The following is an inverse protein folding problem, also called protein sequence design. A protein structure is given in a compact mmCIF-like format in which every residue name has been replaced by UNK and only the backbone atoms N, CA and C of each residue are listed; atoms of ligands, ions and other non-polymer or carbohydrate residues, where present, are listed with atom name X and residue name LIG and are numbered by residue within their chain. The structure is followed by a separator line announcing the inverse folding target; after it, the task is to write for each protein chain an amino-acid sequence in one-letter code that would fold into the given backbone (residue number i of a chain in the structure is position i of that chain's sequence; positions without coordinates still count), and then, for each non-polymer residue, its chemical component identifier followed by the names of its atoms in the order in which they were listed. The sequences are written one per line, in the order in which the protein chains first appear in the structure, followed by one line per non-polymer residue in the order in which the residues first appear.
data_IF_711740003233
#
_entry.id   IF_711740003233
#
_cell.length_a   1.000
_cell.length_b   1.000
_cell.length_c   1.000
_cell.angle_alpha   90.00
_cell.angle_beta   90.00
_cell.angle_gamma   90.00
#
_symmetry.space_group_name_H-M   'P 1'
#
loop_
_entity.id
_entity.type
_entity.pdbx_description
1 polymer ?
#
# COMPACT_ATOMS: atom_id res chain seq x y z
N UNK A 1 -16.04 5.08 -14.70
CA UNK A 1 -16.36 4.59 -13.17
C UNK A 1 -15.24 4.40 -13.05
N UNK A 2 -14.73 4.35 -11.14
CA UNK A 2 -13.70 4.64 -10.86
C UNK A 2 -13.52 3.53 -9.86
N UNK A 3 -11.84 3.01 -9.85
CA UNK A 3 -11.41 2.10 -9.30
C UNK A 3 -10.67 2.00 -8.21
N UNK A 4 -10.29 0.90 -7.36
CA UNK A 4 -9.05 1.08 -6.98
C UNK A 4 -8.41 0.29 -6.48
N UNK A 5 -7.04 0.06 -6.23
CA UNK A 5 -6.10 -0.74 -6.45
C UNK A 5 -5.16 -0.80 -5.37
N UNK A 6 -4.42 -1.50 -5.03
CA UNK A 6 -3.60 -1.71 -4.08
C UNK A 6 -2.00 -1.74 -5.11
N UNK A 7 -0.83 -0.61 -5.10
CA UNK A 7 0.19 -0.65 -5.72
C UNK A 7 1.02 -1.74 -5.11
N UNK A 8 1.33 -2.53 -6.17
CA UNK A 8 2.87 -3.69 -5.94
C UNK A 8 3.46 -3.80 -7.09
N UNK A 9 3.44 -2.88 -8.35
CA UNK A 9 4.29 -2.50 -9.03
C UNK A 9 4.49 -0.96 -9.26
N UNK A 10 6.25 -0.85 -9.17
CA UNK A 10 6.35 0.83 -10.37
C UNK A 10 7.50 0.52 -10.54
N UNK A 11 7.73 0.09 -11.73
CA UNK A 11 9.05 -0.22 -12.57
C UNK A 11 9.58 0.76 -13.57
N UNK A 12 10.39 0.48 -13.71
CA UNK A 12 11.49 1.39 -15.04
C UNK A 12 10.52 0.57 -16.44
N UNK A 13 10.08 1.75 -17.10
CA UNK A 13 9.63 1.20 -18.21
C UNK A 13 9.91 2.26 -19.32
N UNK A 14 10.46 2.27 -20.95
CA UNK A 14 11.01 2.72 -21.45
C UNK A 14 9.61 4.12 -21.70
N UNK A 15 10.40 5.23 -21.32
CA UNK A 15 9.10 6.46 -21.43
C UNK A 15 8.89 6.98 -20.12
N UNK A 16 9.14 6.07 -19.14
CA UNK A 16 8.02 6.56 -17.97
C UNK A 16 8.53 5.48 -16.89
N UNK A 17 6.97 5.08 -16.48
CA UNK A 17 7.12 3.23 -15.43
C UNK A 17 5.84 2.65 -15.81
N UNK A 18 5.66 1.39 -15.30
CA UNK A 18 4.89 0.44 -15.26
C UNK A 18 4.37 0.61 -13.74
N UNK A 19 3.24 0.95 -13.37
CA UNK A 19 2.40 1.27 -12.12
C UNK A 19 1.07 -0.02 -13.07
N UNK A 20 1.57 -0.86 -11.57
CA UNK A 20 0.42 -2.12 -11.51
C UNK A 20 0.21 -2.48 -10.04
N UNK A 21 -0.91 -3.35 -9.80
CA UNK A 21 -1.59 -3.89 -8.77
C UNK A 21 -3.14 -4.60 -8.48
N UNK A 22 -3.17 -5.33 -6.96
CA UNK A 22 -4.70 -6.41 -7.45
C UNK A 22 -5.74 -4.50 -6.85
N UNK A 23 -6.33 -5.04 -7.94
CA UNK A 23 -8.09 -4.39 -7.52
C UNK A 23 -8.15 -4.66 -6.26
N UNK A 24 -9.10 -3.54 -5.43
CA UNK A 24 -9.77 -4.07 -4.28
C UNK A 24 -11.02 -3.33 -4.09
N UNK A 25 -12.13 -3.46 -3.96
CA UNK A 25 -13.21 -2.71 -3.72
C UNK A 25 -13.44 -2.39 -1.61
N UNK A 26 -14.38 -1.68 -1.83
CA UNK A 26 -14.63 -0.97 -0.42
C UNK A 26 -16.11 -1.48 -0.05
N UNK A 27 -16.59 -1.96 1.22
CA UNK A 27 -17.86 -2.60 1.15
C UNK A 27 -18.66 -1.16 2.11
N UNK A 28 -19.76 -2.03 2.23
CA UNK A 28 -20.99 -0.97 3.45
C UNK A 28 -20.23 -1.01 4.31
N UNK A 29 -19.58 -1.77 4.99
CA UNK A 29 -18.90 -1.39 6.65
C UNK A 29 -17.86 -0.77 6.22
N UNK A 30 -17.26 0.16 4.95
CA UNK A 30 -15.90 0.36 5.26
C UNK A 30 -14.47 -0.49 4.72
N UNK A 31 -14.41 -1.53 4.57
CA UNK A 31 -13.66 -2.47 4.43
C UNK A 31 -12.97 -2.94 2.75
N UNK A 32 -11.81 -2.75 2.89
CA UNK A 32 -11.37 -3.31 1.92
C UNK A 32 -11.19 -4.59 1.19
N UNK A 33 -11.67 -5.27 0.10
CA UNK A 33 -12.05 -6.87 0.00
C UNK A 33 -11.08 -6.77 -1.33
N UNK A 34 -10.11 -7.88 -1.49
CA UNK A 34 -9.18 -7.86 -2.78
C UNK A 34 -10.55 -8.32 -3.98
N UNK A 35 -10.25 -7.86 -5.14
CA UNK A 35 -11.19 -8.40 -6.41
C UNK A 35 -10.24 -9.91 -6.93
N UNK A 36 -11.41 -10.80 -6.75
CA UNK A 36 -10.80 -12.27 -7.62
C UNK A 36 -11.39 -12.22 -9.03
N UNK A 37 -10.47 -12.98 -9.97
CA UNK A 37 -10.98 -13.56 -10.88
C UNK A 37 -11.45 -15.12 -10.66
N UNK A 38 -12.27 -15.21 -11.84
CA UNK A 38 -13.09 -16.68 -11.76
C UNK A 38 -12.35 -18.06 -10.99
N UNK A 39 -11.34 -18.17 -11.50
CA UNK A 39 -10.20 -18.69 -10.65
C UNK A 39 -9.65 -18.65 -9.45
N UNK A 40 -10.32 -17.68 -8.82
CA UNK A 40 -9.70 -17.19 -7.16
C UNK A 40 -8.60 -16.56 -7.33
N UNK A 41 -7.63 -16.15 -8.33
CA UNK A 41 -6.57 -15.68 -8.66
C UNK A 41 -6.87 -13.78 -8.11
N UNK A 42 -5.89 -13.03 -7.51
CA UNK A 42 -5.60 -11.62 -7.49
C UNK A 42 -6.34 -11.10 -9.08
N UNK A 43 -7.30 -10.65 -8.86
CA UNK A 43 -7.62 -9.82 -10.13
C UNK A 43 -6.57 -8.46 -9.94
N UNK A 44 -5.83 -8.27 -11.55
CA UNK A 44 -4.73 -7.41 -11.42
C UNK A 44 -5.21 -5.86 -12.12
N UNK A 45 -4.48 -4.99 -11.70
CA UNK A 45 -4.94 -3.91 -13.02
C UNK A 45 -3.99 -3.44 -13.52
N UNK A 46 -3.73 -2.26 -14.35
CA UNK A 46 -2.19 -1.93 -14.99
C UNK A 46 -3.06 -0.35 -15.67
N UNK A 47 -2.76 0.48 -15.03
CA UNK A 47 -2.99 1.91 -15.60
C UNK A 47 -2.41 1.89 -16.39
N UNK A 48 -2.78 2.75 -17.62
CA UNK A 48 -2.15 2.61 -19.10
C UNK A 48 -2.40 4.27 -19.38
N UNK A 49 -1.63 4.70 -19.95
CA UNK A 49 -1.87 6.19 -20.10
C UNK A 49 -1.95 6.27 -21.80
N UNK A 50 -3.01 6.62 -22.32
CA UNK A 50 -2.99 6.65 -23.64
C UNK A 50 -2.64 7.49 -24.61
N UNK A 51 -1.75 8.58 -24.15
CA UNK A 51 -1.32 9.44 -24.43
C UNK A 51 0.38 9.41 -24.72
N UNK A 52 0.88 7.58 -24.48
CA UNK A 52 2.16 7.70 -24.39
C UNK A 52 2.61 6.35 -25.36
N UNK A 53 3.53 6.18 -25.67
CA UNK A 53 4.05 5.16 -26.99
C UNK A 53 3.72 3.82 -26.76
N UNK A 54 4.26 3.33 -25.45
CA UNK A 54 4.29 2.44 -24.50
C UNK A 54 2.93 2.05 -23.73
N UNK A 55 2.12 3.41 -23.49
CA UNK A 55 1.15 3.23 -22.10
C UNK A 55 1.60 3.17 -20.67
N UNK A 56 2.95 3.62 -20.91
CA UNK A 56 3.69 3.71 -19.90
C UNK A 56 3.06 5.31 -18.45
N UNK A 57 2.99 5.13 -17.72
CA UNK A 57 2.59 6.43 -16.80
C UNK A 57 3.88 7.60 -16.91
N UNK A 58 3.52 8.49 -16.83
CA UNK A 58 4.75 9.81 -16.72
C UNK A 58 5.33 9.25 -15.73
N UNK A 59 6.64 10.07 -15.29
CA UNK A 59 7.83 9.45 -14.21
C UNK A 59 7.27 10.54 -12.84
N UNK A 60 6.61 11.67 -13.78
CA UNK A 60 6.38 12.74 -12.34
C UNK A 60 4.75 12.34 -12.34
N UNK A 61 4.24 11.74 -12.54
CA UNK A 61 2.62 11.19 -11.92
C UNK A 61 3.19 9.61 -11.08
N UNK A 62 3.90 9.14 -11.45
CA UNK A 62 4.34 7.74 -11.19
C UNK A 62 5.11 7.39 -9.73
N UNK A 63 5.81 8.42 -9.76
CA UNK A 63 6.86 9.10 -8.10
C UNK A 63 5.66 9.24 -7.23
N UNK A 64 4.43 9.86 -7.74
CA UNK A 64 3.55 10.18 -6.11
C UNK A 64 2.94 8.78 -5.88
N UNK A 65 3.82 7.45 -6.46
CA UNK A 65 2.22 6.48 -6.13
C UNK A 65 3.66 5.45 -5.64
N UNK A 66 3.61 5.71 -4.42
CA UNK A 66 4.48 4.93 -3.94
C UNK A 66 4.12 3.02 -3.66
N UNK A 67 5.34 2.42 -3.77
CA UNK A 67 4.62 0.58 -3.28
C UNK A 67 3.91 0.90 -2.01
N UNK A 68 2.70 -0.10 -2.18
CA UNK A 68 2.12 -0.65 -1.05
C UNK A 68 0.80 0.81 -0.62
N UNK A 69 0.91 1.44 -1.45
CA UNK A 69 0.30 2.53 -1.42
C UNK A 69 -1.78 2.14 -2.06
N UNK A 70 -2.63 2.73 -1.46
CA UNK A 70 -4.02 2.30 -2.23
C UNK A 70 -4.35 3.42 -3.26
N UNK A 71 -4.08 3.18 -4.55
CA UNK A 71 -4.48 4.22 -5.56
C UNK A 71 -6.16 4.10 -5.65
N UNK A 72 -6.75 5.62 -5.85
CA UNK A 72 -8.13 5.67 -6.65
C UNK A 72 -7.41 6.24 -8.21
N UNK A 73 -8.23 4.98 -9.41
CA UNK A 73 -8.08 5.85 -10.46
C UNK A 73 -9.53 6.59 -10.83
N UNK A 74 -9.51 7.46 -11.58
CA UNK A 74 -10.49 8.11 -11.91
C UNK A 74 -10.82 7.76 -13.21
N UNK A 75 -12.42 7.89 -13.74
CA UNK A 75 -12.47 7.52 -14.78
C UNK A 75 -12.32 6.94 -15.93
N UNK A 76 -12.03 5.49 -15.09
CA UNK A 76 -11.68 4.27 -15.59
C UNK A 76 -12.03 3.24 -16.93
N UNK A 77 -11.63 3.65 -18.08
CA UNK A 77 -11.98 2.43 -19.11
C UNK A 77 -11.31 1.55 -19.44
N UNK A 78 -12.11 0.63 -20.19
CA UNK A 78 -11.20 -0.69 -20.69
C UNK A 78 -10.43 -0.11 -21.67
N UNK A 79 -9.25 -1.14 -21.56
CA UNK A 79 -8.33 -0.65 -22.68
C UNK A 79 -8.36 -1.66 -24.01
N UNK A 80 -8.45 -1.56 -25.20
CA UNK A 80 -9.17 -2.32 -26.25
C UNK A 80 -7.78 -3.31 -26.80
N UNK A 81 -6.91 -3.13 -26.55
CA UNK A 81 -5.99 -4.38 -26.79
C UNK A 81 -5.75 -5.11 -25.90
N UNK A 82 -6.07 -6.31 -26.45
CA UNK A 82 -6.35 -8.01 -26.38
C UNK A 82 -5.49 -8.56 -26.10
N UNK A 83 -3.97 -8.14 -25.17
CA UNK A 83 -3.23 -8.88 -24.73
C UNK A 83 -3.49 -9.18 -23.07
N UNK A 84 -3.58 -7.97 -23.01
CA UNK A 84 -3.85 -7.74 -21.05
C UNK A 84 -5.03 -7.35 -20.90
N UNK A 85 -5.76 -8.59 -19.91
CA UNK A 85 -6.94 -8.06 -19.76
C UNK A 85 -7.10 -6.81 -18.72
N UNK A 86 -5.97 -6.81 -17.50
CA UNK A 86 -5.66 -5.83 -16.47
C UNK A 86 -5.52 -4.32 -17.01
N UNK A 87 -5.19 -4.34 -18.24
CA UNK A 87 -4.99 -2.53 -18.54
C UNK A 87 -6.29 -1.74 -18.98
N UNK A 88 -5.87 -1.04 -18.35
CA UNK A 88 -7.39 -0.20 -17.88
C UNK A 88 -6.63 1.64 -18.48
N UNK A 89 -7.55 2.39 -18.93
CA UNK A 89 -7.23 3.94 -19.34
C UNK A 89 -7.76 4.41 -18.15
N UNK A 90 -6.95 5.98 -17.93
CA UNK A 90 -8.03 6.63 -16.50
C UNK A 90 -7.33 7.82 -16.78
N UNK A 91 -7.91 8.51 -15.90
CA UNK A 91 -8.17 10.22 -16.01
C UNK A 91 -7.24 10.96 -14.96
N UNK A 92 -7.40 10.08 -14.29
CA UNK A 92 -6.47 10.43 -12.50
C UNK A 92 -6.12 9.42 -12.04
N UNK A 93 -4.53 9.15 -11.41
CA UNK A 93 -4.28 8.21 -10.64
C UNK A 93 -3.77 8.79 -8.90
N UNK A 94 -4.73 8.64 -7.97
CA UNK A 94 -4.27 9.19 -6.70
C UNK A 94 -3.81 8.48 -5.99
N UNK A 95 -3.11 8.59 -4.86
CA UNK A 95 -2.94 7.72 -4.06
C UNK A 95 -3.59 8.60 -2.25
N UNK A 96 -4.38 7.30 -2.47
CA UNK A 96 -5.27 7.51 -0.56
C UNK A 96 -4.62 7.24 0.56
N UNK A 97 -3.67 6.23 0.33
CA UNK A 97 -3.49 5.49 1.98
C UNK A 97 -2.11 4.10 1.50
N UNK A 98 -1.58 3.69 2.34
CA UNK A 98 -0.46 2.47 2.36
C UNK A 98 -1.31 1.28 2.83
N UNK A 99 -1.18 0.17 2.37
CA UNK A 99 -1.08 -0.75 3.33
C UNK A 99 0.61 -1.33 4.07
N UNK A 100 -0.11 -1.99 5.33
CA UNK A 100 1.27 -2.28 5.89
C UNK A 100 1.78 -3.97 4.73
N UNK A 101 3.52 -3.68 5.24
CA UNK A 101 4.02 -5.35 4.30
C UNK A 101 3.85 -6.53 5.33
N UNK A 102 2.84 -6.44 6.40
CA UNK A 102 2.71 -7.34 6.66
C UNK A 102 2.28 -8.74 6.26
N UNK A 103 3.55 -10.01 6.48
CA UNK A 103 3.37 -11.24 5.68
C UNK A 103 1.64 -11.98 5.82
N UNK A 104 0.73 -11.71 6.48
CA UNK A 104 -0.66 -12.26 6.30
C UNK A 104 -1.13 -11.15 4.94
N UNK A 105 -1.07 -9.87 4.99
CA UNK A 105 -1.47 -8.99 3.82
C UNK A 105 -0.91 -9.08 2.39
N UNK A 106 0.17 -9.41 2.19
CA UNK A 106 1.19 -9.93 1.43
C UNK A 106 0.67 -11.46 1.30
N UNK A 107 0.47 -12.27 1.59
CA UNK A 107 0.07 -13.47 0.86
C UNK A 107 -1.38 -13.71 0.70
N UNK A 108 -2.57 -12.97 0.93
CA UNK A 108 -3.53 -12.58 0.45
C UNK A 108 -3.67 -11.58 -1.06
N UNK A 109 -2.68 -11.35 -0.84
CA UNK A 109 -2.48 -10.29 -2.37
C UNK A 109 -1.34 -11.08 -3.43
N UNK A 110 -1.00 -12.75 -2.67
CA UNK A 110 0.25 -12.84 -3.71
C UNK A 110 -0.94 -13.89 -4.58
N UNK A 111 -0.43 -14.37 -5.80
CA UNK A 111 -0.86 -15.62 -6.25
C UNK A 111 -0.80 -16.84 -5.87
N UNK A 112 -1.17 -18.11 -5.68
CA UNK A 112 -0.79 -19.33 -4.92
C UNK A 112 -1.62 -20.14 -5.80
N UNK A 113 -2.39 -20.24 -7.17
CA UNK A 113 -2.91 -20.71 -7.68
C UNK A 113 -2.40 -20.92 -9.09
N UNK A 114 -1.34 -20.86 -9.89
CA UNK A 114 -0.55 -21.00 -11.37
C UNK A 114 0.73 -21.45 -10.32
N UNK A 115 1.03 -22.82 -11.08
CA UNK A 115 2.13 -23.59 -10.81
C UNK A 115 2.79 -23.18 -11.51
N UNK A 116 3.46 -22.34 -12.57
CA UNK A 116 4.12 -21.85 -13.84
C UNK A 116 3.74 -20.76 -13.78
N UNK A 117 5.41 -19.31 -13.83
CA UNK A 117 5.31 -18.22 -13.83
C UNK A 117 5.39 -17.92 -15.56
N UNK A 118 4.07 -17.12 -15.88
CA UNK A 118 3.65 -16.95 -16.93
C UNK A 118 3.71 -17.81 -17.95
N UNK A 119 3.23 -19.57 -17.90
CA UNK A 119 3.01 -20.57 -18.67
C UNK A 119 4.58 -21.51 -18.96
N UNK A 120 5.26 -20.97 -18.36
CA UNK A 120 6.88 -21.65 -18.76
C UNK A 120 7.48 -21.52 -17.92
N UNK A 121 8.72 -22.21 -17.70
CA UNK A 121 10.18 -22.38 -16.61
C UNK A 121 10.92 -21.03 -17.57
N UNK A 122 10.67 -20.72 -18.74
CA UNK A 122 11.74 -19.98 -19.62
C UNK A 122 12.02 -18.73 -19.01
N UNK A 123 12.92 -17.86 -19.18
CA UNK A 123 13.00 -16.83 -19.28
C UNK A 123 12.67 -15.60 -19.66
N UNK A 124 12.22 -16.34 -20.71
CA UNK A 124 11.42 -15.05 -21.88
C UNK A 124 9.95 -15.89 -22.50
N UNK A 125 9.03 -15.85 -22.75
CA UNK A 125 7.96 -16.14 -23.53
C UNK A 125 8.20 -15.85 -25.16
N UNK A 126 7.32 -16.65 -25.76
CA UNK A 126 7.26 -16.08 -27.40
C UNK A 126 6.14 -15.34 -27.33
N UNK A 127 5.80 -14.86 -28.53
CA UNK A 127 4.51 -13.85 -28.80
C UNK A 127 3.72 -14.70 -29.14
N UNK A 128 3.53 -16.02 -29.01
CA UNK A 128 2.55 -16.63 -29.75
C UNK A 128 2.02 -17.40 -28.46
N UNK A 129 2.37 -17.60 -27.52
CA UNK A 129 2.84 -18.21 -25.67
C UNK A 129 1.93 -16.68 -25.09
N UNK A 130 2.68 -15.65 -25.20
CA UNK A 130 1.81 -14.53 -25.23
C UNK A 130 0.25 -13.67 -25.08
N UNK A 131 0.34 -13.92 -26.62
CA UNK A 131 -1.29 -14.06 -27.34
C UNK A 131 -2.00 -14.70 -27.10
N UNK A 132 -1.60 -16.03 -26.47
CA UNK A 132 -2.81 -16.99 -25.99
C UNK A 132 -3.02 -16.98 -24.22
N UNK A 133 -1.83 -16.31 -23.27
CA UNK A 133 -2.09 -15.75 -22.04
C UNK A 133 -3.25 -14.98 -21.76
N UNK A 134 -4.06 -14.85 -20.08
CA UNK A 134 -4.65 -14.51 -19.79
C UNK A 134 -4.21 -13.43 -18.90
N UNK A 135 -2.89 -13.74 -18.40
CA UNK A 135 -2.51 -12.98 -17.48
C UNK A 135 -1.17 -12.16 -17.93
N UNK A 136 -0.39 -10.94 -17.03
CA UNK A 136 0.85 -10.83 -17.36
C UNK A 136 1.38 -10.04 -16.40
N UNK A 137 1.13 -10.37 -15.03
CA UNK A 137 1.04 -9.52 -13.80
C UNK A 137 0.73 -10.32 -12.83
N UNK A 138 1.53 -11.25 -11.89
CA UNK A 138 1.71 -11.65 -10.49
C UNK A 138 2.54 -11.54 -9.64
N UNK A 139 2.29 -11.64 -8.05
CA UNK A 139 2.60 -11.78 -7.00
C UNK A 139 2.94 -12.92 -6.39
N UNK A 140 4.60 -13.07 -6.05
CA UNK A 140 5.04 -14.39 -5.46
C UNK A 140 5.69 -14.31 -4.01
N UNK A 141 5.84 -15.21 -3.79
CA UNK A 141 6.34 -15.74 -2.00
C UNK A 141 7.47 -16.01 -2.52
N UNK A 142 8.60 -16.13 -1.81
CA UNK A 142 9.89 -16.57 -1.89
C UNK A 142 10.71 -16.29 -0.59
N UNK A 143 10.75 -17.95 -0.16
CA UNK A 143 11.96 -17.89 0.89
C UNK A 143 13.10 -18.54 0.59
N UNK A 144 13.41 -18.87 -0.68
CA UNK A 144 14.64 -19.40 -1.20
C UNK A 144 14.99 -18.08 -2.35
N UNK A 145 16.14 -17.37 -2.04
CA UNK A 145 16.53 -16.21 -3.56
C UNK A 145 17.73 -15.59 -2.97
N UNK A 146 18.20 -15.21 -4.25
CA UNK A 146 19.57 -14.68 -4.37
C UNK A 146 19.64 -13.51 -5.06
N UNK A 147 20.12 -12.15 -4.89
CA UNK A 147 20.25 -11.32 -5.64
C UNK A 147 21.40 -11.13 -5.99
N UNK A 148 22.16 -10.96 -7.43
CA UNK A 148 23.42 -10.66 -7.87
C UNK A 148 23.13 -9.87 -8.94
N UNK A 149 24.41 -9.11 -9.63
CA UNK A 149 24.69 -8.04 -10.34
C UNK A 149 24.58 -8.81 -11.80
N UNK A 150 23.97 -7.99 -13.32
CA UNK A 150 24.09 -8.72 -14.16
C UNK A 150 25.86 -7.97 -14.81
N UNK A 151 26.77 -9.15 -15.26
CA UNK A 151 28.06 -8.69 -15.73
C UNK A 151 28.19 -8.61 -16.95
N UNK A 152 27.03 -8.12 -17.86
CA UNK A 152 27.01 -8.38 -19.12
C UNK A 152 26.38 -6.58 -19.29
N UNK A 153 26.19 -5.81 -17.88
CA UNK A 153 25.60 -4.65 -18.42
C UNK A 153 26.94 -3.64 -17.85
N UNK A 154 26.76 -2.45 -18.82
CA UNK A 154 27.89 -1.37 -18.72
C UNK A 154 27.32 -0.15 -17.12
N UNK A 155 26.12 -0.70 -16.91
CA UNK A 155 25.49 0.13 -15.52
C UNK A 155 24.93 -1.40 -14.34
N UNK A 156 25.75 -1.14 -13.54
CA UNK A 156 24.76 -2.15 -12.38
C UNK A 156 23.30 -1.84 -12.52
N UNK A 157 22.70 -3.54 -12.99
CA UNK A 157 21.81 -4.28 -12.98
C UNK A 157 21.82 -5.34 -12.35
N UNK A 158 20.63 -5.25 -11.83
CA UNK A 158 20.53 -6.25 -10.90
C UNK A 158 19.64 -7.13 -11.42
N UNK A 159 19.84 -8.68 -10.62
CA UNK A 159 18.62 -9.56 -11.10
C UNK A 159 18.64 -10.72 -9.89
N UNK A 160 17.68 -11.39 -9.77
CA UNK A 160 17.10 -12.13 -8.73
C UNK A 160 16.88 -13.65 -9.12
N UNK A 161 17.89 -14.82 -8.36
CA UNK A 161 17.44 -16.08 -8.71
C UNK A 161 16.32 -16.38 -7.84
N UNK A 162 15.18 -17.32 -7.87
CA UNK A 162 14.36 -17.65 -6.78
C UNK A 162 13.69 -18.46 -6.75
N UNK A 163 13.17 -19.61 -5.98
CA UNK A 163 12.56 -20.59 -6.21
C UNK A 163 10.65 -20.51 -6.33
N UNK A 164 10.50 -20.99 -7.16
CA UNK A 164 9.01 -21.34 -7.85
C UNK A 164 8.57 -22.63 -7.56
N UNK A 165 7.52 -23.24 -7.00
CA UNK A 165 7.32 -24.12 -6.99
C UNK A 165 7.94 -25.19 -7.81
N UNK A 166 9.42 -25.55 -7.21
CA UNK A 166 10.10 -26.54 -7.17
C UNK A 166 11.13 -26.09 -8.93
N UNK A 167 11.18 -24.73 -9.26
CA UNK A 167 11.25 -24.61 -10.61
C UNK A 167 12.39 -23.48 -9.95
N UNK A 168 13.38 -23.30 -10.59
CA UNK A 168 14.74 -21.87 -10.51
C UNK A 168 14.44 -21.09 -11.23
N UNK A 169 14.43 -19.56 -11.45
CA UNK A 169 14.36 -18.23 -12.06
C UNK A 169 15.30 -18.00 -11.54
N UNK A 170 15.51 -17.21 -12.99
CA UNK A 170 16.73 -15.89 -12.68
C UNK A 170 16.09 -14.62 -14.01
N UNK A 171 15.29 -13.45 -13.19
CA UNK A 171 15.07 -12.51 -13.64
C UNK A 171 15.66 -11.05 -13.01
N UNK A 172 15.96 -10.31 -14.22
CA UNK A 172 15.73 -8.61 -14.21
C UNK A 172 14.76 -7.85 -13.26
N UNK A 173 15.72 -7.38 -12.07
CA UNK A 173 14.96 -6.62 -11.34
C UNK A 173 14.56 -5.07 -11.90
N UNK A 174 13.86 -4.84 -12.08
CA UNK A 174 13.14 -3.09 -12.62
C UNK A 174 12.65 -2.12 -11.50
N UNK A 175 12.40 -2.45 -10.13
CA UNK A 175 11.83 -1.68 -8.98
C UNK A 175 13.01 -0.51 -8.74
N UNK A 176 12.69 0.44 -9.25
CA UNK A 176 13.56 1.60 -8.84
C UNK A 176 13.75 1.66 -7.10
N UNK A 177 12.71 1.43 -6.38
CA UNK A 177 12.63 1.27 -5.08
C UNK A 177 14.04 0.51 -4.27
N UNK A 178 13.90 -0.62 -4.89
CA UNK A 178 14.86 -2.02 -4.71
C UNK A 178 16.49 -1.10 -5.11
N UNK A 179 16.83 -0.46 -5.40
CA UNK A 179 17.90 0.48 -6.29
C UNK A 179 18.12 1.32 -5.57
N UNK A 180 17.52 2.25 -5.16
CA UNK A 180 17.33 2.79 -4.23
C UNK A 180 17.98 2.70 -2.53
N UNK A 181 17.54 1.34 -2.27
CA UNK A 181 17.40 0.68 -1.38
C UNK A 181 18.84 0.34 -1.31
N UNK A 182 19.75 -0.82 -2.33
CA UNK A 182 20.86 -0.92 -2.63
C UNK A 182 22.03 0.30 -2.51
N UNK A 183 22.03 1.12 -3.10
CA UNK A 183 22.39 2.27 -3.28
C UNK A 183 22.74 2.90 -1.87
N UNK A 184 21.87 3.08 -1.05
CA UNK A 184 22.10 3.09 0.36
C UNK A 184 22.77 3.01 1.11
N UNK A 185 23.41 1.34 0.92
CA UNK A 185 24.30 0.95 1.58
C UNK A 185 23.82 0.15 2.83
N UNK A 186 22.34 -0.10 2.76
CA UNK A 186 21.92 -1.03 4.22
C UNK A 186 22.50 -2.35 3.63
N UNK A 187 22.96 -3.09 3.98
CA UNK A 187 23.33 -4.28 4.26
C UNK A 187 22.12 -5.59 4.74
N UNK A 188 20.74 -5.01 4.16
CA UNK A 188 19.68 -5.40 4.40
C UNK A 188 19.04 -6.51 3.82
N UNK A 189 19.79 -7.15 2.39
CA UNK A 189 19.78 -7.77 1.94
C UNK A 189 19.89 -9.36 2.28
N UNK A 190 21.23 -9.45 2.97
CA UNK A 190 21.84 -11.01 3.34
C UNK A 190 21.25 -11.00 4.58
N UNK A 191 20.31 -10.15 5.35
CA UNK A 191 19.54 -10.62 6.27
C UNK A 191 18.02 -11.02 6.08
N UNK A 192 17.72 -10.73 4.71
CA UNK A 192 16.50 -10.97 4.68
C UNK A 192 16.07 -12.73 4.40
N UNK A 193 14.76 -12.99 5.29
CA UNK A 193 14.48 -14.57 5.00
C UNK A 193 13.19 -14.68 4.20
N UNK A 194 13.00 -13.47 3.86
CA UNK A 194 11.70 -13.69 2.55
C UNK A 194 11.52 -12.52 2.06
N UNK A 195 10.75 -12.86 1.01
CA UNK A 195 10.64 -11.81 -0.29
C UNK A 195 9.08 -11.78 -0.61
N UNK A 196 8.38 -10.86 -1.16
CA UNK A 196 7.72 -11.07 -2.40
C UNK A 196 7.85 -10.72 -3.68
N UNK A 197 7.68 -10.90 -4.29
CA UNK A 197 8.06 -10.30 -5.64
C UNK A 197 6.79 -10.64 -7.04
N UNK A 198 6.16 -8.89 -7.23
CA UNK A 198 5.90 -9.00 -8.19
C UNK A 198 6.28 -8.51 -9.61
N UNK A 199 6.10 -9.56 -10.57
CA UNK A 199 6.29 -10.25 -11.38
C UNK A 199 5.76 -9.61 -12.69
N UNK A 200 5.98 -9.47 -14.31
CA UNK A 200 5.74 -8.95 -15.00
C UNK A 200 6.39 -9.22 -16.44
N UNK A 201 5.27 -9.49 -17.30
CA UNK A 201 5.92 -9.67 -18.67
C UNK A 201 6.32 -7.91 -19.44
N UNK A 202 7.04 -7.88 -19.63
CA UNK A 202 7.92 -6.77 -20.33
C UNK A 202 7.35 -7.01 -21.91
N UNK A 203 8.06 -5.72 -22.51
CA UNK A 203 7.47 -5.43 -23.92
C UNK A 203 8.79 -6.80 -24.74
N UNK A 204 8.00 -6.72 -26.01
CA UNK A 204 9.13 -7.38 -27.01
C UNK A 204 10.30 -7.41 -27.26
N UNK A 205 11.08 -7.58 -27.08
CA UNK A 205 12.95 -7.56 -27.13
C UNK A 205 13.46 -8.69 -27.65
N UNK A 206 13.95 -8.67 -28.66
CA UNK A 206 14.61 -9.84 -29.35
C UNK A 206 13.73 -10.74 -29.63
N UNK A 207 12.43 -10.70 -30.41
CA UNK A 207 11.09 -11.51 -30.75
C UNK A 207 10.60 -11.97 -29.77
N UNK A 208 11.30 -11.73 -28.27
CA UNK A 208 10.14 -12.61 -27.39
C UNK A 208 10.27 -11.64 -26.28
N UNK A 209 9.02 -11.58 -25.22
CA UNK A 209 8.62 -11.03 -24.41
C UNK A 209 9.33 -11.65 -23.06
N UNK A 210 10.74 -10.98 -22.59
CA UNK A 210 11.10 -11.11 -21.18
C UNK A 210 10.49 -11.06 -19.47
N UNK A 211 10.24 -12.18 -18.75
CA UNK A 211 10.10 -12.03 -17.70
C UNK A 211 10.40 -11.05 -17.16
N UNK A 212 10.09 -10.39 -15.80
CA UNK A 212 10.78 -9.06 -15.38
C UNK A 212 10.71 -9.19 -13.86
N UNK A 213 11.26 -8.90 -12.83
CA UNK A 213 10.72 -8.69 -11.38
C UNK A 213 10.34 -6.58 -11.54
N UNK A 214 9.32 -6.67 -11.35
CA UNK A 214 8.75 -5.27 -11.24
C UNK A 214 8.40 -4.73 -9.97
N UNK A 215 8.31 -5.41 -9.06
CA UNK A 215 8.21 -4.85 -7.67
C UNK A 215 8.82 -5.77 -6.40
N UNK A 216 9.69 -5.46 -5.24
CA UNK A 216 10.69 -6.20 -4.58
C UNK A 216 9.82 -5.83 -3.14
N UNK A 217 8.78 -6.73 -2.95
CA UNK A 217 8.31 -6.44 -1.20
C UNK A 217 8.95 -7.09 -0.16
N UNK A 218 9.66 -6.14 0.73
CA UNK A 218 10.12 -6.50 1.97
C UNK A 218 8.90 -6.88 3.22
N UNK A 219 8.51 -7.78 3.50
CA UNK A 219 7.80 -8.07 4.52
C UNK A 219 8.49 -7.60 6.26
N UNK A 220 7.29 -6.72 6.50
CA UNK A 220 7.71 -6.18 7.93
C UNK A 220 6.74 -6.06 8.83
N UNK A 221 7.00 -6.55 10.11
CA UNK A 221 5.71 -6.22 11.25
C UNK A 221 5.70 -4.86 11.44
N UNK A 222 6.97 -4.24 11.12
CA UNK A 222 6.96 -2.58 11.63
C UNK A 222 6.19 -1.74 10.62
N UNK A 223 5.37 -1.24 11.82
CA UNK A 223 4.70 0.16 11.19
C UNK A 223 5.23 1.28 10.03
N UNK A 224 5.31 0.93 9.12
CA UNK A 224 6.01 2.21 8.20
C UNK A 224 5.76 3.20 8.60
N UNK A 225 6.22 4.82 9.05
CA UNK A 225 5.98 6.21 9.60
C UNK A 225 5.23 6.26 8.36
N UNK A 226 4.03 6.74 8.17
CA UNK A 226 3.01 7.42 7.21
C UNK A 226 1.58 7.06 6.86
N UNK A 227 1.08 7.72 8.18
CA UNK A 227 -0.48 8.25 7.92
C UNK A 227 -1.55 7.26 7.44
N UNK A 228 -1.42 5.82 7.08
CA UNK A 228 -3.24 5.03 6.94
C UNK A 228 -2.48 3.65 7.23
N UNK A 229 -2.89 2.59 7.96
CA UNK A 229 -2.86 1.38 8.50
C UNK A 229 -3.74 0.62 7.77
N UNK A 230 -3.47 -0.56 7.04
CA UNK A 230 -4.73 -1.62 7.10
C UNK A 230 -5.00 -2.62 7.66
N UNK A 231 -5.99 -2.78 8.01
CA UNK A 231 -5.78 -3.91 8.97
C UNK A 231 -6.99 -5.55 8.11
N UNK A 232 -6.08 -6.81 8.30
CA UNK A 232 -6.81 -7.51 7.53
C UNK A 232 -7.87 -8.38 8.82
N UNK A 233 -9.41 -8.32 7.99
CA UNK A 233 -9.98 -9.31 8.78
C UNK A 233 -10.48 -10.39 7.63
N UNK A 234 -10.24 -11.76 7.93
CA UNK A 234 -10.50 -12.70 7.46
C UNK A 234 -10.70 -12.72 5.88
N UNK A 235 -9.46 -12.31 5.41
CA UNK A 235 -9.01 -12.39 3.89
C UNK A 235 -9.66 -11.09 3.06
N UNK A 236 -10.24 -10.01 4.20
CA UNK A 236 -10.66 -8.80 3.91
C UNK A 236 -9.24 -7.55 4.41
N UNK A 237 -8.92 -6.86 3.38
CA UNK A 237 -8.20 -5.99 3.96
C UNK A 237 -9.01 -4.86 4.51
N UNK A 238 -8.64 -4.51 5.36
CA UNK A 238 -9.38 -3.20 6.03
C UNK A 238 -8.78 -1.88 6.27
N UNK A 239 -8.89 -0.63 5.83
CA UNK A 239 -8.48 0.63 5.90
C UNK A 239 -8.88 0.92 7.25
N UNK A 240 -7.95 1.69 8.23
CA UNK A 240 -8.24 2.10 8.82
C UNK A 240 -8.97 3.94 8.44
N UNK A 241 -10.28 3.77 9.30
CA UNK A 241 -11.03 5.13 8.34
C UNK A 241 -10.56 5.81 9.67
N UNK A 242 -10.76 7.10 9.21
CA UNK A 242 -10.25 8.33 9.82
C UNK A 242 -11.24 9.18 9.24
N UNK A 243 -11.93 9.26 10.75
CA UNK A 243 -13.32 10.85 10.59
C UNK A 243 -13.33 11.05 11.74
N UNK A 244 -13.61 12.67 11.10
CA UNK A 244 -14.14 13.47 12.40
C UNK A 244 -15.28 13.47 13.00
N UNK A 245 -15.09 13.65 14.46
CA UNK A 245 -15.93 13.31 15.52
C UNK A 245 -17.25 13.63 14.81
N UNK A 246 -18.56 13.45 14.73
CA UNK A 246 -19.75 14.10 14.18
C UNK A 246 -20.25 15.35 15.37
N UNK A 247 -20.90 16.01 15.19
CA UNK A 247 -21.81 16.78 15.08
C UNK A 247 -22.59 16.16 16.97
N UNK A 248 -22.92 15.28 16.45
CA UNK A 248 -24.12 14.43 17.94
C UNK A 248 -23.13 14.01 18.59
N UNK A 249 -21.78 13.08 18.40
CA UNK A 249 -21.31 12.76 19.14
C UNK A 249 -20.45 13.66 20.01
N UNK A 250 -19.77 15.05 19.48
CA UNK A 250 -19.20 15.79 20.36
C UNK A 250 -20.41 16.79 21.24
N UNK A 251 -21.21 16.43 20.75
CA UNK A 251 -22.41 17.09 21.89
C UNK A 251 -22.83 16.24 22.93
N UNK A 252 -22.34 15.00 23.08
CA UNK A 252 -22.93 14.08 24.79
C UNK A 252 -21.55 14.55 25.23
N UNK A 253 -20.41 15.11 24.84
CA UNK A 253 -18.96 15.25 25.67
C UNK A 253 -18.65 16.61 26.36
N UNK A 254 -18.36 16.74 27.51
CA UNK A 254 -18.47 17.82 28.33
C UNK A 254 -17.50 18.64 28.48
N UNK A 255 -15.67 17.58 28.04
CA UNK A 255 -14.63 17.98 27.91
C UNK A 255 -13.78 16.68 27.87
N UNK A 256 -12.36 16.98 26.97
CA UNK A 256 -11.47 16.13 26.61
C UNK A 256 -10.09 16.86 27.61
N UNK A 257 -9.31 15.71 27.98
CA UNK A 257 -8.22 15.87 28.00
C UNK A 257 -7.17 14.71 28.05
N UNK A 258 -5.73 15.55 27.87
CA UNK A 258 -4.56 14.04 27.51
C UNK A 258 -4.28 13.95 28.78
N UNK A 259 -4.20 12.40 28.94
CA UNK A 259 -4.05 11.92 30.61
C UNK A 259 -2.79 11.17 30.40
N UNK A 260 -1.90 11.15 31.08
CA UNK A 260 -0.97 9.99 31.43
C UNK A 260 -1.19 8.42 31.69
N UNK A 261 -0.81 7.41 31.03
CA UNK A 261 -1.14 5.84 31.81
C UNK A 261 -0.14 5.15 31.62
N UNK A 262 -0.54 3.81 32.32
CA UNK A 262 0.85 3.48 32.32
C UNK A 262 1.41 2.42 30.74
N UNK A 263 0.52 3.24 29.69
CA UNK A 263 0.47 2.81 28.28
C UNK A 263 1.43 3.75 27.58
N UNK A 264 1.31 5.15 28.12
CA UNK A 264 1.77 6.27 27.37
C UNK A 264 0.03 7.09 27.57
N UNK A 265 0.78 8.24 26.59
CA UNK A 265 -0.65 9.35 26.82
C UNK A 265 -2.06 8.86 26.22
N UNK A 266 -3.08 9.02 26.92
CA UNK A 266 -4.07 8.72 26.23
C UNK A 266 -5.60 9.94 26.11
N UNK A 267 -6.65 9.94 25.18
CA UNK A 267 -7.48 11.08 26.16
C UNK A 267 -8.72 10.46 26.49
N UNK A 268 -8.67 11.39 27.73
CA UNK A 268 -10.20 10.95 28.70
C UNK A 268 -10.92 12.43 28.29
N UNK A 269 -11.97 11.54 27.74
CA UNK A 269 -13.14 12.20 27.42
C UNK A 269 -14.04 11.96 28.53
N UNK A 270 -14.38 13.03 29.16
CA UNK A 270 -15.70 13.17 29.68
C UNK A 270 -17.14 13.56 29.51
N UNK A 271 -18.10 12.58 29.65
CA UNK A 271 -19.45 12.72 29.02
C UNK A 271 -20.25 13.27 29.83
N UNK A 272 -21.39 14.33 29.28
CA UNK A 272 -22.54 14.74 30.61
C UNK A 272 -23.08 13.97 31.28
N UNK A 273 -23.17 13.21 31.01
CA UNK A 273 -23.67 12.02 32.21
C UNK A 273 -22.48 11.69 33.04
N UNK A 274 -21.57 12.07 33.53
CA UNK A 274 -20.15 11.54 34.18
C UNK A 274 -19.34 10.52 33.91
N UNK A 275 -19.65 9.90 32.91
CA UNK A 275 -18.79 8.62 32.50
C UNK A 275 -17.47 9.36 31.75
N UNK A 276 -16.79 8.57 32.05
CA UNK A 276 -15.18 8.84 31.33
C UNK A 276 -15.10 7.85 30.37
N UNK A 277 -14.47 7.83 29.40
CA UNK A 277 -14.00 7.24 28.47
C UNK A 277 -12.40 7.37 28.11
N UNK A 278 -11.56 6.42 27.98
CA UNK A 278 -10.23 6.54 27.99
C UNK A 278 -9.90 6.34 26.24
N UNK A 279 -9.38 6.94 25.54
CA UNK A 279 -8.74 6.34 23.93
C UNK A 279 -7.63 6.55 24.01
N UNK A 280 -6.85 5.56 23.57
CA UNK A 280 -5.22 5.71 23.03
C UNK A 280 -5.06 6.61 22.23
N UNK A 281 -4.20 7.55 22.13
CA UNK A 281 -3.25 8.20 21.45
C UNK A 281 -3.01 7.60 20.85
N UNK A 282 -3.43 8.20 19.10
CA UNK A 282 -2.14 7.56 17.93
C UNK A 282 -0.51 7.58 17.72
N UNK A 283 -0.14 7.17 17.13
CA UNK A 283 1.35 7.11 17.65
C UNK A 283 2.08 8.22 16.78
N UNK A 284 1.43 8.99 16.03
CA UNK A 284 1.66 10.09 15.59
C UNK A 284 1.54 11.68 16.18
N UNK A 285 0.68 11.37 17.30
CA UNK A 285 0.13 12.38 17.72
C UNK A 285 1.34 13.41 18.83
N UNK A 286 1.76 14.49 18.73
CA UNK A 286 2.25 15.11 19.68
C UNK A 286 1.51 15.67 20.87
N UNK A 287 1.52 15.36 21.68
CA UNK A 287 0.43 15.62 23.00
C UNK A 287 1.31 15.86 24.36
N UNK A 288 0.76 16.74 25.07
CA UNK A 288 1.75 17.39 26.17
C UNK A 288 0.28 16.12 27.44
N UNK A 289 0.59 15.95 28.79
CA UNK A 289 0.12 15.61 29.89
C UNK A 289 -0.96 16.54 29.88
N UNK A 290 -2.27 16.52 30.49
CA UNK A 290 -3.07 17.74 30.72
C UNK A 290 -3.35 18.75 29.64
N UNK A 291 -3.06 18.56 28.63
CA UNK A 291 -3.35 19.44 27.28
C UNK A 291 -5.03 18.81 26.95
N UNK A 292 -5.92 20.44 27.26
CA UNK A 292 -7.30 20.77 27.13
C UNK A 292 -7.01 19.48 25.37
N UNK A 293 -8.38 19.25 25.43
CA UNK A 293 -8.34 18.62 23.70
C UNK A 293 -9.67 19.18 23.33
N UNK A 294 -9.51 19.87 21.84
CA UNK A 294 -10.13 20.51 21.30
C UNK A 294 -10.91 19.68 20.38
N UNK A 295 -12.33 18.83 20.89
CA UNK A 295 -13.03 17.82 20.13
C UNK A 295 -13.34 18.29 18.92
N UNK A 296 -13.60 19.49 18.19
CA UNK A 296 -13.66 19.87 16.35
C UNK A 296 -12.22 19.24 15.75
N UNK A 297 -11.23 19.30 16.22
CA UNK A 297 -9.63 18.52 15.98
C UNK A 297 -9.61 16.83 16.35
N UNK A 298 -10.43 16.68 16.44
CA UNK A 298 -10.41 15.50 16.61
C UNK A 298 -10.35 14.34 15.83
N UNK A 299 -10.03 13.66 15.23
CA UNK A 299 -10.27 12.26 14.36
C UNK A 299 -10.35 11.14 15.35
N UNK A 300 -11.17 10.38 14.78
CA UNK A 300 -11.30 9.30 15.37
C UNK A 300 -10.05 8.13 14.46
N UNK A 301 -9.42 7.09 14.78
CA UNK A 301 -8.80 6.25 14.01
C UNK A 301 -9.30 4.75 14.60
N UNK A 302 -10.20 4.15 13.49
CA UNK A 302 -10.80 3.01 13.44
C UNK A 302 -9.66 2.19 12.94
N UNK A 303 -9.13 0.93 14.00
CA UNK A 303 -8.29 0.22 13.85
C UNK A 303 -9.16 -1.42 13.64
N UNK A 304 -9.05 -2.36 13.07
CA UNK A 304 -9.47 -3.38 13.49
C UNK A 304 -8.17 -4.51 13.26
N UNK A 305 -7.73 -5.41 14.33
CA UNK A 305 -6.72 -6.18 14.29
C UNK A 305 -6.90 -7.27 13.55
N UNK A 306 -6.36 -8.81 13.37
CA UNK A 306 -6.21 -9.44 12.22
C UNK A 306 -7.35 -10.51 13.28
N UNK A 307 -7.32 -10.44 14.41
CA UNK A 307 -8.39 -11.16 15.06
C UNK A 307 -10.07 -10.72 15.22
N UNK A 308 -9.88 -9.39 14.25
CA UNK A 308 -11.27 -8.85 14.43
C UNK A 308 -11.83 -7.70 15.30
N UNK A 309 -11.07 -7.97 16.59
CA UNK A 309 -11.06 -6.48 17.25
C UNK A 309 -11.04 -5.19 16.93
N UNK A 310 -12.11 -4.31 17.19
CA UNK A 310 -11.93 -3.01 16.78
C UNK A 310 -11.45 -2.25 17.94
N UNK A 311 -10.23 -1.65 17.06
CA UNK A 311 -9.34 -0.29 18.33
C UNK A 311 -9.44 0.53 17.88
N UNK A 312 -10.22 1.87 18.96
CA UNK A 312 -10.37 3.26 18.38
C UNK A 312 -9.09 3.83 18.77
N UNK A 313 -8.26 4.92 17.97
CA UNK A 313 -7.77 5.58 19.03
C UNK A 313 -7.64 7.21 18.43
N UNK A 314 -7.68 8.31 19.21
CA UNK A 314 -7.88 9.25 18.45
C UNK A 314 -6.50 10.30 18.51
N UNK A 315 -6.73 10.55 16.94
CA UNK A 315 -5.36 11.47 16.58
C UNK A 315 -6.01 13.28 16.54
N UNK A 316 -4.70 13.76 17.15
CA UNK A 316 -5.36 15.15 17.24
C UNK A 316 -4.62 16.01 16.88
N UNK A 317 -5.43 16.84 15.62
CA UNK A 317 -5.03 17.54 14.53
C UNK A 317 -3.95 18.71 15.14
N UNK A 318 -3.16 18.68 14.44
CA UNK A 318 -2.10 20.42 14.66
C UNK A 318 -3.00 21.61 15.04
N UNK A 319 -2.82 22.17 16.50
CA UNK A 319 -3.49 23.63 16.56
C UNK A 319 -2.23 24.81 15.75
N UNK A 320 -2.76 25.29 14.70
CA UNK A 320 -1.78 26.63 14.41
C UNK A 320 -1.68 27.64 15.01
N UNK A 321 -0.65 28.36 15.31
CA UNK A 321 0.26 29.53 16.14
C UNK A 321 -0.87 30.48 16.52
N UNK A 322 -1.81 30.79 16.06
CA UNK A 322 -3.00 31.66 16.67
C UNK A 322 -3.83 31.04 17.78
N UNK A 323 -4.04 29.52 17.58
CA UNK A 323 -4.75 29.18 18.58
C UNK A 323 -4.21 28.93 19.68
N UNK A 324 -2.80 28.22 19.58
CA UNK A 324 -1.56 28.20 20.89
C UNK A 324 -1.90 29.88 22.03
N UNK A 325 -2.50 30.56 20.82
CA UNK A 325 -1.88 31.89 21.76
C UNK A 325 -3.78 32.02 22.53
N UNK A 326 -4.98 31.59 22.19
CA UNK A 326 -5.99 31.78 22.25
C UNK A 326 -6.35 30.81 23.60
N UNK A 327 -5.52 29.04 23.32
CA UNK A 327 -5.35 28.42 24.64
C UNK A 327 -4.92 29.00 25.54
N UNK A 328 -3.85 29.77 25.35
CA UNK A 328 -2.75 30.33 26.60
C UNK A 328 -3.45 31.31 27.22
N UNK A 329 -4.34 32.30 26.30
CA UNK A 329 -5.42 33.44 27.22
C UNK A 329 -6.22 32.51 28.30
N UNK A 330 -6.95 31.64 27.50
CA UNK A 330 -8.12 30.55 28.17
C UNK A 330 -7.33 30.17 29.63
N UNK A 331 -6.08 29.82 29.54
CA UNK A 331 -5.74 29.16 30.79
C UNK A 331 -5.29 30.11 31.90
N UNK A 332 -5.35 31.60 31.49
CA UNK A 332 -5.15 32.61 32.54
C UNK A 332 -6.70 32.88 33.29
N UNK A 333 -7.60 32.86 31.96
CA UNK A 333 -9.43 32.95 32.69
C UNK A 333 -9.87 32.23 33.64
N UNK A 334 -9.28 30.59 33.42
CA UNK A 334 -10.36 29.30 34.11
C UNK A 334 -9.29 29.35 35.49
N UNK A 335 -8.14 29.94 36.02
CA UNK A 335 -7.91 29.99 37.25
C UNK A 335 -7.79 31.30 38.06
N UNK A 336 -8.93 31.65 37.78
CA UNK A 336 -9.60 32.83 38.58
C UNK A 336 -10.94 32.60 38.64
#
# INVERSE_FOLDING_TARGET
MDKHFICLANSYKCGGRCVAGVEVTIDREEYWNVVKNEDGSPKWIRPIDSNTEYGEVPEDEARHIPMLSVVKLIDVKPCPHLSHSEDVFYHQMIAIGSIMSSPEILQILSDSIHPEIFYTTELAISPETYAQGNYSLMMIHSDSFQFHEDPTKDRAKYRIKFDYNEALYDFSVTDPSFYEMISSGQNVIDQLKDIYLTLSIGLVYEGRHHKLVAGVIIPSSRNIEGDKYVVIKQEAICFKTSRMLSYKERRFCKCAFVVPTQKGLAVCVKKKSGQELFFELDEGCIAEPWQSVNLKRVRIMVYQDYLGNEIRKLYLLKCTFRQRIIQKLKRFYCST
#
